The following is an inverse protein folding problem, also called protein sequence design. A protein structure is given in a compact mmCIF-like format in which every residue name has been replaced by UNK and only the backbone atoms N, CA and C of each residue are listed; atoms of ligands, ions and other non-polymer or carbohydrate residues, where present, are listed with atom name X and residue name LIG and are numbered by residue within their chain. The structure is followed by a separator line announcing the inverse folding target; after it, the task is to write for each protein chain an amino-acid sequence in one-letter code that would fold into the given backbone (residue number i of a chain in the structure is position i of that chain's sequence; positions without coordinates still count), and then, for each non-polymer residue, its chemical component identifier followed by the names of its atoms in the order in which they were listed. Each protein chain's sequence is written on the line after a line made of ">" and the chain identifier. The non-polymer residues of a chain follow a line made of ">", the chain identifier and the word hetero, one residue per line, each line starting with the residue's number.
data_IF_828641711061
#
_entry.id   IF_828641711061
#
_cell.length_a   1.000
_cell.length_b   1.000
_cell.length_c   1.000
_cell.angle_alpha   90.00
_cell.angle_beta   90.00
_cell.angle_gamma   90.00
#
_symmetry.space_group_name_H-M   'P 1'
#
loop_
_entity.id
_entity.type
_entity.pdbx_description
1 polymer ?
#
# COMPACT_ATOMS: atom_id res chain seq x y z
N UNK A 1 -1.79 1.10 12.75
CA UNK A 1 -1.03 0.34 12.11
C UNK A 1 -1.79 -0.65 11.52
N UNK A 2 -2.41 -0.53 10.21
CA UNK A 2 -2.57 -1.64 9.66
C UNK A 2 -1.87 -1.54 8.12
N UNK A 3 -0.87 -0.81 8.10
CA UNK A 3 -0.06 -0.35 6.66
C UNK A 3 1.07 -0.38 6.60
N UNK A 4 1.82 -1.44 7.45
CA UNK A 4 3.49 -2.07 7.33
C UNK A 4 4.22 -1.05 8.38
N UNK A 5 3.65 -0.66 9.34
CA UNK A 5 4.42 0.58 10.33
C UNK A 5 3.57 2.24 9.98
N UNK A 6 3.06 2.43 8.69
CA UNK A 6 2.21 3.55 8.64
C UNK A 6 0.84 3.53 9.38
N UNK A 7 0.10 4.76 10.01
CA UNK A 7 -1.42 4.86 9.98
C UNK A 7 -2.09 5.13 9.18
N UNK A 8 -1.62 5.52 7.84
CA UNK A 8 -2.29 6.54 6.81
C UNK A 8 -1.55 5.31 5.22
N UNK A 9 -2.96 4.93 4.74
CA UNK A 9 -2.13 4.62 3.31
C UNK A 9 -1.15 5.94 2.23
N UNK A 10 -1.96 7.16 2.77
CA UNK A 10 -1.57 8.16 1.64
C UNK A 10 -0.09 8.25 2.00
N UNK A 11 0.50 7.74 3.14
CA UNK A 11 2.12 8.49 3.88
C UNK A 11 3.03 7.30 2.89
N UNK A 12 2.65 6.76 2.08
CA UNK A 12 3.49 5.56 1.29
C UNK A 12 3.45 6.49 -0.08
N UNK A 13 2.76 7.01 -0.59
CA UNK A 13 2.61 8.10 -1.52
C UNK A 13 3.84 8.83 -1.76
N UNK A 14 4.65 9.05 -0.37
CA UNK A 14 5.98 9.94 -0.24
C UNK A 14 7.37 9.11 -0.18
N UNK A 15 6.81 7.88 0.40
CA UNK A 15 7.72 6.69 0.60
C UNK A 15 8.69 6.47 -0.38
N UNK A 16 10.19 5.75 -0.11
CA UNK A 16 11.28 5.39 -0.54
C UNK A 16 10.58 4.01 -1.41
N UNK A 17 9.33 3.14 -0.71
CA UNK A 17 9.02 2.60 -1.36
C UNK A 17 8.39 2.36 -2.76
N UNK A 18 8.03 3.69 -3.35
CA UNK A 18 6.98 3.64 -4.36
C UNK A 18 8.33 4.24 -5.36
N UNK A 19 9.24 4.93 -5.29
CA UNK A 19 10.64 5.01 -5.92
C UNK A 19 11.57 3.34 -6.41
N UNK A 20 10.88 2.08 -5.41
CA UNK A 20 11.99 0.93 -5.26
C UNK A 20 11.25 0.40 -6.22
N UNK A 21 12.40 -0.71 -6.50
CA UNK A 21 11.89 -1.88 -8.23
C UNK A 21 11.01 -3.18 -7.25
N UNK A 22 10.87 -2.72 -5.78
CA UNK A 22 10.11 -4.03 -4.57
C UNK A 22 9.01 -3.18 -5.44
N UNK A 23 8.33 -2.36 -5.35
CA UNK A 23 6.96 -1.44 -5.54
C UNK A 23 6.26 -2.14 -6.34
N UNK A 24 6.86 -2.35 -7.23
CA UNK A 24 6.10 -3.56 -9.22
C UNK A 24 4.75 -2.81 -8.91
N UNK A 25 4.78 -1.19 -9.27
CA UNK A 25 3.70 -0.26 -10.00
C UNK A 25 2.41 -0.47 -8.80
N UNK A 26 2.73 -0.76 -7.42
CA UNK A 26 2.11 -0.21 -6.00
C UNK A 26 2.08 0.52 -5.43
N UNK A 27 0.94 0.94 -5.17
CA UNK A 27 0.73 2.50 -4.50
C UNK A 27 1.00 2.82 -2.61
N UNK A 28 1.16 1.36 -2.43
CA UNK A 28 0.97 0.30 -1.29
C UNK A 28 1.68 -0.93 -1.16
N UNK A 29 2.45 -1.46 0.17
CA UNK A 29 2.45 -2.56 0.05
C UNK A 29 1.33 -3.76 -0.05
N UNK A 30 1.26 -4.84 -0.16
CA UNK A 30 0.33 -5.89 -0.37
C UNK A 30 0.03 -6.25 1.61
N UNK A 31 0.32 -5.82 2.38
CA UNK A 31 -0.10 -5.76 3.88
C UNK A 31 -1.09 -4.42 4.38
N UNK A 32 -1.00 -3.16 3.49
CA UNK A 32 -2.36 -2.40 3.13
C UNK A 32 -3.89 -2.75 2.83
N UNK A 33 -3.68 -3.74 2.28
CA UNK A 33 -5.23 -4.67 1.60
C UNK A 33 -5.76 -5.13 3.24
N UNK A 34 -7.04 -4.69 3.22
CA UNK A 34 -8.13 -5.56 4.17
C UNK A 34 -8.28 -7.04 3.67
N UNK A 35 -8.30 -6.89 2.13
CA UNK A 35 -8.07 -8.19 1.84
C UNK A 35 -6.43 -8.51 0.77
N UNK A 36 -5.66 -9.23 1.51
CA UNK A 36 -4.40 -9.62 0.78
C UNK A 36 -4.45 -10.80 -0.20
N UNK A 37 -4.30 -9.88 -1.16
CA UNK A 37 -3.76 -10.70 -2.81
C UNK A 37 -2.39 -10.10 -3.35
N UNK A 38 -1.87 -10.94 -4.04
CA UNK A 38 -0.69 -10.27 -4.61
C UNK A 38 -0.89 -9.13 -5.65
N UNK A 39 -0.04 -7.95 -5.17
CA UNK A 39 -0.14 -6.54 -5.95
C UNK A 39 -1.77 -5.97 -5.86
N UNK A 40 -2.32 -6.42 -4.51
CA UNK A 40 -3.73 -5.69 -4.17
C UNK A 40 -3.00 -3.81 -4.29
N UNK A 41 -2.11 -3.82 -3.71
CA UNK A 41 -1.56 -1.98 -3.39
C UNK A 41 -1.81 -1.31 -4.66
N UNK A 42 -1.91 -2.11 -6.40
CA UNK A 42 -1.70 -1.21 -7.50
C UNK A 42 -3.04 -0.33 -7.07
N UNK A 43 -3.79 -0.17 -6.81
CA UNK A 43 -5.27 0.29 -6.46
C UNK A 43 -5.95 0.40 -5.53
N UNK A 44 -5.49 1.83 -5.09
CA UNK A 44 -6.11 2.43 -3.68
C UNK A 44 -7.57 2.57 -3.89
N UNK A 45 -8.10 2.09 -3.65
CA UNK A 45 -10.06 1.62 -3.80
C UNK A 45 -10.04 1.96 -2.18
N UNK A 46 -10.35 2.76 -1.53
CA UNK A 46 -11.14 2.84 0.01
C UNK A 46 -11.51 1.51 0.57
N UNK A 47 -12.58 0.89 -0.32
CA UNK A 47 -12.92 -0.37 -0.10
C UNK A 47 -12.62 -1.20 0.36
N UNK A 48 -11.23 -1.73 -0.35
CA UNK A 48 -9.71 -2.62 -0.27
C UNK A 48 -8.56 -1.67 0.44
N UNK A 49 -8.18 -0.85 0.63
CA UNK A 49 -7.22 -0.36 1.43
C UNK A 49 -7.43 0.12 2.65
N UNK A 50 -6.60 0.06 4.01
CA UNK A 50 -6.83 0.62 5.16
C UNK A 50 -6.52 2.13 5.02
N UNK A 51 -7.02 2.82 5.87
CA UNK A 51 -6.68 4.28 6.08
C UNK A 51 -6.06 4.54 7.24
#
# INVERSE_FOLDING_TARGET
>A
FKCCGSNNSFDWAHSVYITSPVAEKRLVPDSCCKTITPKCGIRDHPSNIYK
#
